data_IF_637237929056
#
_entry.id   IF_637237929056
#
_cell.length_a   1.000
_cell.length_b   1.000
_cell.length_c   1.000
_cell.angle_alpha   90.00
_cell.angle_beta   90.00
_cell.angle_gamma   90.00
#
_symmetry.space_group_name_H-M   'P 1'
#
loop_
_entity.id
_entity.type
_entity.pdbx_description
1 polymer ?
#
# COMPACT_ATOMS: atom_id res chain seq x y z
N UNK A 1 -27.20 -7.51 2.03
CA UNK A 1 -26.40 -8.45 2.05
C UNK A 1 -26.46 -8.80 3.53
N UNK A 2 -25.75 -10.06 4.27
CA UNK A 2 -26.19 -10.23 5.76
C UNK A 2 -24.71 -9.70 6.30
N UNK A 3 -25.84 -8.82 7.79
CA UNK A 3 -24.73 -7.68 8.79
C UNK A 3 -23.82 -8.70 8.55
N UNK A 4 -23.43 -9.76 9.37
CA UNK A 4 -21.74 -10.04 9.07
C UNK A 4 -20.70 -9.92 8.27
N UNK A 5 -21.64 -10.60 6.74
CA UNK A 5 -20.94 -10.05 5.51
C UNK A 5 -20.56 -8.66 4.92
N UNK A 6 -21.32 -7.73 5.35
CA UNK A 6 -21.24 -5.91 5.28
C UNK A 6 -19.77 -6.12 6.49
N UNK A 7 -19.89 -6.11 7.76
CA UNK A 7 -18.92 -6.29 8.85
C UNK A 7 -17.75 -6.62 8.76
N UNK A 8 -17.38 -7.76 7.61
CA UNK A 8 -16.41 -8.33 7.05
C UNK A 8 -15.79 -7.61 6.19
N UNK A 9 -16.35 -7.20 5.52
CA UNK A 9 -15.91 -6.12 3.99
C UNK A 9 -15.27 -5.06 4.47
N UNK A 10 -16.19 -3.87 5.89
CA UNK A 10 -15.50 -2.79 5.98
C UNK A 10 -14.46 -2.94 6.53
N UNK A 11 -14.39 -4.26 7.25
CA UNK A 11 -12.79 -4.73 8.19
C UNK A 11 -11.97 -4.67 6.89
N UNK A 12 -11.97 -5.64 5.84
CA UNK A 12 -11.03 -5.73 5.31
C UNK A 12 -11.02 -4.38 4.33
N UNK A 13 -11.64 -3.22 3.83
CA UNK A 13 -11.86 -2.22 3.58
C UNK A 13 -11.03 -0.85 3.96
N UNK A 14 -11.08 -1.22 5.22
CA UNK A 14 -9.85 -0.28 6.37
C UNK A 14 -8.94 -0.98 6.41
N UNK A 15 -8.48 -2.26 6.31
CA UNK A 15 -7.50 -2.95 6.16
C UNK A 15 -6.60 -2.65 4.80
N UNK A 16 -7.47 -2.48 4.08
CA UNK A 16 -6.44 -2.29 2.68
C UNK A 16 -6.74 -1.25 1.92
N UNK A 17 -7.45 0.54 3.00
CA UNK A 17 -7.44 1.77 3.18
C UNK A 17 -5.99 1.84 4.14
N UNK A 18 -5.77 1.17 5.07
CA UNK A 18 -4.26 1.42 5.65
C UNK A 18 -3.60 0.90 5.55
N UNK A 19 -3.32 0.02 4.41
CA UNK A 19 -1.62 -0.48 3.63
C UNK A 19 -1.52 0.61 2.96
N UNK A 20 -2.67 0.95 1.56
CA UNK A 20 -2.42 1.95 1.21
C UNK A 20 -1.84 3.47 1.80
N UNK A 21 -2.62 3.70 2.69
CA UNK A 21 -2.12 5.08 3.22
C UNK A 21 -0.55 4.75 3.53
N UNK A 22 -0.57 3.65 4.29
CA UNK A 22 0.84 3.29 4.60
C UNK A 22 1.89 3.35 3.67
N UNK A 23 1.67 3.00 2.34
CA UNK A 23 2.18 3.09 1.22
C UNK A 23 2.50 4.65 0.58
N UNK A 24 1.40 5.38 0.89
CA UNK A 24 1.43 6.47 0.19
C UNK A 24 2.28 7.47 1.28
N UNK A 25 2.19 7.51 2.42
CA UNK A 25 3.54 7.96 3.66
C UNK A 25 4.50 7.65 2.89
N UNK A 26 5.03 6.36 2.90
CA UNK A 26 6.41 5.91 2.71
C UNK A 26 6.92 6.61 1.41
N UNK A 27 5.66 6.51 0.37
CA UNK A 27 6.68 6.91 -0.68
C UNK A 27 6.59 9.16 -0.55
N UNK A 28 5.80 9.46 0.25
CA UNK A 28 5.64 10.95 0.48
C UNK A 28 7.57 11.18 1.03
N UNK A 29 7.52 10.56 1.87
CA UNK A 29 8.69 10.77 2.95
C UNK A 29 10.24 10.50 2.28
N UNK A 30 9.61 9.58 1.19
CA UNK A 30 10.92 8.90 0.41
C UNK A 30 11.42 9.91 -0.43
N UNK A 31 10.39 10.74 -1.14
CA UNK A 31 10.47 11.85 -2.15
C UNK A 31 10.62 13.33 -1.24
N UNK A 32 10.56 12.94 0.21
CA UNK A 32 11.33 14.23 1.01
C UNK A 32 12.79 13.82 1.45
N UNK A 33 13.00 12.62 0.92
CA UNK A 33 14.70 12.24 1.83
C UNK A 33 14.39 12.30 3.82
N UNK A 34 12.87 12.13 4.19
CA UNK A 34 13.02 12.13 5.44
C UNK A 34 11.84 10.99 5.75
N UNK A 35 11.99 9.89 5.02
CA UNK A 35 11.90 8.47 5.38
C UNK A 35 12.37 7.83 6.48
N UNK A 36 11.81 7.35 7.60
CA UNK A 36 12.09 7.06 8.60
C UNK A 36 11.19 5.81 9.28
N UNK A 37 11.62 5.14 10.33
CA UNK A 37 10.89 3.84 10.64
C UNK A 37 9.70 4.87 11.59
N UNK A 38 8.35 4.58 11.78
CA UNK A 38 7.86 2.89 10.89
C UNK A 38 7.50 3.07 9.50
N UNK A 39 7.66 3.75 8.80
CA UNK A 39 7.35 3.82 7.35
C UNK A 39 8.77 3.63 6.50
N UNK A 40 8.52 3.46 5.61
CA UNK A 40 9.56 2.67 4.14
C UNK A 40 9.74 1.39 3.78
N UNK A 41 10.32 1.26 3.21
CA UNK A 41 10.32 -0.67 2.80
C UNK A 41 11.60 -1.14 3.94
N UNK A 42 11.16 -1.90 4.53
CA UNK A 42 12.40 -2.98 5.71
C UNK A 42 13.06 -3.22 4.41
N UNK A 43 14.29 -3.11 3.83
CA UNK A 43 15.13 -3.73 3.71
C UNK A 43 16.60 -4.20 4.82
N UNK A 44 16.56 -5.59 4.48
CA UNK A 44 17.53 -6.47 5.73
C UNK A 44 19.14 -5.83 5.44
N UNK A 45 19.28 -5.46 6.27
CA UNK A 45 21.20 -5.27 6.30
C UNK A 45 21.12 -3.78 5.98
N UNK A 46 20.02 -2.96 6.25
CA UNK A 46 20.44 -1.84 5.95
C UNK A 46 19.62 -0.74 7.01
N UNK A 47 21.35 -0.28 7.49
CA UNK A 47 20.78 0.60 8.75
C UNK A 47 19.52 2.25 8.47
N UNK A 48 18.52 1.96 8.94
CA UNK A 48 17.66 3.60 8.67
C UNK A 48 18.51 4.87 8.91
N UNK A 49 18.43 5.44 7.72
CA UNK A 49 18.98 6.86 7.89
C UNK A 49 20.49 7.05 7.14
N UNK A 50 21.21 5.89 6.86
CA UNK A 50 21.89 5.19 6.30
C UNK A 50 21.92 6.40 4.88
N UNK A 51 23.30 6.46 4.06
CA UNK A 51 23.19 7.15 2.25
C UNK A 51 22.30 5.68 1.53
N UNK A 52 22.72 4.86 1.96
CA UNK A 52 22.15 3.23 1.51
C UNK A 52 20.47 3.38 1.39
N UNK A 53 19.92 3.68 2.95
CA UNK A 53 18.58 3.81 3.09
C UNK A 53 18.09 4.88 2.28
N UNK A 54 18.38 5.71 2.48
CA UNK A 54 18.06 6.74 1.55
C UNK A 54 17.64 7.24 -0.28
N UNK A 55 18.64 6.45 -0.49
CA UNK A 55 19.09 5.86 -1.99
C UNK A 55 17.70 4.78 -2.46
N UNK A 56 18.21 4.22 -1.56
CA UNK A 56 16.80 2.83 -1.73
C UNK A 56 15.50 3.36 -2.12
N UNK A 57 15.26 4.67 -1.08
CA UNK A 57 14.01 4.82 -0.58
C UNK A 57 13.43 5.82 -2.05
N UNK A 58 14.85 6.84 -2.56
CA UNK A 58 14.15 7.63 -3.50
C UNK A 58 14.03 7.21 -5.18
N UNK A 59 14.91 5.66 -4.73
CA UNK A 59 14.84 4.71 -5.67
C UNK A 59 13.10 4.22 -6.21
N UNK A 60 12.61 4.01 -4.85
CA UNK A 60 10.83 3.08 -4.74
C UNK A 60 9.95 4.43 -4.55
N UNK A 61 10.55 5.51 -4.03
CA UNK A 61 9.11 6.53 -4.02
C UNK A 61 7.85 6.44 -5.11
N UNK A 62 8.14 6.49 -5.98
CA UNK A 62 6.91 6.87 -6.99
C UNK A 62 5.90 5.62 -6.72
N UNK A 63 7.01 4.14 -6.87
CA UNK A 63 6.08 2.83 -6.87
C UNK A 63 5.61 3.09 -5.78
N UNK A 64 6.09 3.39 -4.19
CA UNK A 64 5.50 3.30 -3.21
C UNK A 64 4.12 4.24 -3.12
N UNK A 65 4.03 5.51 -3.96
CA UNK A 65 3.06 6.81 -4.11
C UNK A 65 2.06 5.72 -4.74
N UNK A 66 2.33 5.62 -5.92
CA UNK A 66 1.33 5.02 -6.62
C UNK A 66 0.55 4.08 -6.05
N UNK A 67 1.15 2.91 -5.71
CA UNK A 67 1.22 2.04 -4.89
C UNK A 67 -0.02 2.60 -3.83
N UNK A 68 0.04 3.39 -3.13
CA UNK A 68 -0.37 4.21 -1.96
C UNK A 68 -1.73 4.44 -2.12
N UNK A 69 -1.97 5.19 -3.42
CA UNK A 69 -2.89 5.57 -3.82
C UNK A 69 -4.20 5.18 -4.38
N UNK A 70 -3.28 4.04 -4.81
CA UNK A 70 -4.21 2.79 -5.74
C UNK A 70 -4.81 1.78 -4.75
N UNK A 71 -3.93 1.77 -3.99
CA UNK A 71 -4.27 0.57 -2.44
C UNK A 71 -6.11 1.66 -2.09
N UNK A 72 -5.15 2.94 -1.68
CA UNK A 72 -6.95 3.36 -0.41
C UNK A 72 -7.65 3.50 -1.29
N UNK A 73 -7.81 3.80 -2.83
CA UNK A 73 -8.66 3.97 -3.88
C UNK A 73 -9.48 2.79 -3.43
N UNK A 74 -9.05 1.46 -3.23
CA UNK A 74 -9.25 0.08 -3.48
C UNK A 74 -10.03 -0.01 -1.95
N UNK A 75 -9.48 0.15 -1.30
CA UNK A 75 -10.27 0.19 0.31
C UNK A 75 -11.44 1.31 0.51
N UNK A 76 -11.73 2.36 0.21
CA UNK A 76 -13.12 3.36 -0.19
C UNK A 76 -13.64 2.71 -1.46
N UNK A 77 -13.24 2.37 -2.41
CA UNK A 77 -14.28 1.76 -3.54
C UNK A 77 -15.03 0.53 -2.72
N UNK A 78 -14.54 -0.57 -1.48
CA UNK A 78 -14.48 -1.72 -1.24
C UNK A 78 -15.71 -1.20 0.38
N UNK A 79 -15.30 -0.40 1.10
CA UNK A 79 -15.99 -0.03 1.79
C UNK A 79 -17.66 0.56 1.05
N UNK A 80 -17.50 1.39 -0.27
CA UNK A 80 -18.56 2.18 -1.26
C UNK A 80 -19.39 0.80 -1.43
N UNK A 81 -19.09 0.25 -2.08
CA UNK A 81 -19.74 -0.98 -2.62
C UNK A 81 -20.14 -1.87 -1.88
N UNK A 82 -20.04 -2.01 -0.70
CA UNK A 82 -20.53 -2.32 0.47
C UNK A 82 -21.84 -1.92 0.95
N UNK A 83 -21.47 -0.40 0.79
CA UNK A 83 -22.67 0.00 1.57
C UNK A 83 -23.80 0.60 0.27
N UNK A 84 -23.74 0.23 -0.74
CA UNK A 84 -24.59 0.38 -2.08
C UNK A 84 -25.66 -0.10 -2.25
N UNK A 85 -25.49 -1.86 -1.47
CA UNK A 85 -25.73 -3.41 -1.69
C UNK A 85 -25.72 -3.74 -3.22
N UNK A 86 -24.08 -3.25 -3.27
CA UNK A 86 -23.33 -3.75 -4.66
C UNK A 86 -24.10 -5.08 -4.70
N UNK A 87 -23.59 -5.66 -5.99
CA UNK A 87 -23.55 -7.68 -6.29
C UNK A 87 -22.51 -8.19 -5.60
N UNK A 88 -22.60 -9.01 -4.80
CA UNK A 88 -21.93 -9.21 -3.70
C UNK A 88 -19.94 -9.25 -4.86
N UNK A 89 -20.49 -9.93 -6.19
CA UNK A 89 -18.88 -9.76 -6.98
C UNK A 89 -18.06 -8.56 -7.11
N UNK A 90 -18.89 -7.76 -6.85
CA UNK A 90 -18.04 -6.34 -7.04
C UNK A 90 -17.18 -5.78 -5.54
N UNK A 91 -17.32 -5.98 -4.58
CA UNK A 91 -16.28 -6.10 -3.25
C UNK A 91 -15.54 -7.40 -3.44
N UNK A 92 -15.50 -8.62 -3.92
CA UNK A 92 -14.69 -9.36 -3.95
C UNK A 92 -14.02 -9.04 -4.66
N UNK A 93 -14.23 -8.74 -5.85
CA UNK A 93 -13.15 -7.98 -6.88
C UNK A 93 -12.08 -6.84 -6.44
N UNK A 94 -12.79 -5.87 -5.26
CA UNK A 94 -11.79 -4.96 -5.25
C UNK A 94 -11.32 -5.34 -4.23
N UNK A 95 -11.29 -6.48 -3.49
CA UNK A 95 -10.51 -7.02 -1.91
C UNK A 95 -9.56 -8.07 -2.78
N UNK A 96 -9.99 -8.50 -4.03
CA UNK A 96 -8.73 -9.46 -4.45
C UNK A 96 -7.79 -8.57 -5.22
N UNK A 97 -8.10 -7.39 -6.33
CA UNK A 97 -7.13 -6.67 -6.92
C UNK A 97 -6.63 -5.63 -6.14
N UNK A 98 -7.59 -5.19 -4.88
CA UNK A 98 -6.85 -4.12 -4.05
C UNK A 98 -5.32 -4.95 -2.88
N UNK A 99 -5.77 -6.16 -2.58
CA UNK A 99 -4.38 -7.25 -2.31
C UNK A 99 -3.49 -6.92 -3.55
N UNK A 100 -3.38 -7.56 -4.86
CA UNK A 100 -2.71 -7.61 -5.85
C UNK A 100 -1.75 -6.95 -5.80
N UNK A 101 -2.78 -5.01 -6.13
CA UNK A 101 -2.18 -4.08 -6.31
C UNK A 101 -1.14 -3.51 -5.08
N UNK A 102 -1.41 -3.78 -3.75
CA UNK A 102 -0.61 -3.48 -2.47
C UNK A 102 0.50 -3.99 -2.50
N UNK A 103 0.28 -5.47 -2.46
CA UNK A 103 1.36 -6.21 -2.40
C UNK A 103 2.49 -6.25 -3.31
N UNK A 104 2.21 -6.22 -4.97
CA UNK A 104 2.50 -6.17 -5.66
C UNK A 104 3.37 -4.99 -5.98
N UNK A 105 2.92 -4.01 -5.63
CA UNK A 105 3.81 -2.34 -6.22
C UNK A 105 4.36 -2.50 -4.73
N UNK A 106 4.43 -3.00 -3.15
CA UNK A 106 5.51 -2.98 -2.56
C UNK A 106 6.00 -4.39 -2.94
N UNK A 107 6.27 -5.61 -3.09
CA UNK A 107 7.47 -5.94 -4.05
C UNK A 107 8.32 -5.22 -5.05
N UNK A 108 7.42 -5.50 -5.77
CA UNK A 108 8.19 -3.71 -6.78
C UNK A 108 8.91 -2.66 -6.47
N UNK A 109 8.16 -1.72 -5.77
CA UNK A 109 9.04 -1.33 -4.78
C UNK A 109 10.80 -1.38 -3.69
N UNK A 110 10.30 -2.24 -3.51
CA UNK A 110 11.35 -3.56 -2.77
C UNK A 110 12.93 -3.99 -3.46
N UNK A 111 12.00 -3.88 -5.08
CA UNK A 111 12.70 -4.87 -5.88
C UNK A 111 14.01 -3.25 -6.31
N UNK A 112 13.45 -2.25 -6.74
CA UNK A 112 13.69 -0.93 -7.49
C UNK A 112 14.64 -0.68 -6.13
N UNK A 113 14.30 -0.46 -4.70
CA UNK A 113 14.87 -0.37 -3.78
C UNK A 113 16.35 -1.22 -3.45
N UNK A 114 16.30 -2.77 -3.49
CA UNK A 114 17.18 -2.82 -3.97
C UNK A 114 18.65 -2.69 -5.16
N UNK A 115 17.49 -2.90 -6.34
CA UNK A 115 18.73 -2.67 -6.75
C UNK A 115 19.52 -1.36 -7.60
N UNK A 116 18.78 -0.25 -6.82
CA UNK A 116 19.85 0.99 -6.46
C UNK A 116 21.05 0.77 -5.87
N UNK A 117 21.09 -0.20 -4.84
CA UNK A 117 22.44 -0.37 -4.14
C UNK A 117 23.58 -1.30 -4.64
N UNK A 118 22.91 -2.08 -5.60
CA UNK A 118 24.68 -2.74 -6.65
C UNK A 118 24.77 -1.67 -7.60
#
# INVERSE_FOLDING_TARGET
MHVGLIAAFLILAVALTAGGLYLFASGLTARAGVCRPPLGLRLAGIEPGSQEWERAHRAAWPILFAGGVLGTAHGIALAATTLMDARISVPIVFIVSGVIVEAGLWLVAKGAGKASLK
#
